data_IF_595212457575
#
_entry.id   IF_595212457575
#
_cell.length_a   1.000
_cell.length_b   1.000
_cell.length_c   1.000
_cell.angle_alpha   90.00
_cell.angle_beta   90.00
_cell.angle_gamma   90.00
#
_symmetry.space_group_name_H-M   'P 1'
#
loop_
_entity.id
_entity.type
_entity.pdbx_description
1 polymer ?
#
# COMPACT_ATOMS: atom_id res chain seq x y z
N UNK A 1 30.94 19.16 28.39
CA UNK A 1 30.14 19.28 29.15
C UNK A 1 29.23 17.85 28.23
N UNK A 2 29.21 16.34 28.88
CA UNK A 2 27.65 15.61 28.13
C UNK A 2 26.39 15.90 28.34
N UNK A 3 26.03 16.46 27.19
CA UNK A 3 24.18 17.12 27.33
C UNK A 3 23.23 15.90 27.51
N UNK A 4 23.71 15.49 28.59
CA UNK A 4 22.24 14.36 29.24
C UNK A 4 21.08 14.70 28.57
N UNK A 5 20.53 15.85 28.52
CA UNK A 5 19.12 16.59 28.65
C UNK A 5 18.67 16.18 27.19
N UNK A 6 20.08 16.62 26.29
CA UNK A 6 19.87 16.71 24.21
C UNK A 6 19.86 15.36 24.50
N UNK A 7 20.57 14.59 24.59
CA UNK A 7 20.13 12.73 24.50
C UNK A 7 18.51 12.81 24.69
N UNK A 8 18.42 12.48 25.73
CA UNK A 8 16.97 12.08 26.34
C UNK A 8 15.75 12.22 25.15
N UNK A 9 15.82 13.81 25.29
CA UNK A 9 14.80 14.55 24.23
C UNK A 9 14.96 14.27 22.99
N UNK A 10 15.94 13.66 22.29
CA UNK A 10 16.47 13.08 20.72
C UNK A 10 15.97 11.78 21.06
N UNK A 11 16.13 10.86 21.88
CA UNK A 11 15.79 9.45 22.35
C UNK A 11 14.35 9.64 22.37
N UNK A 12 13.37 10.82 22.81
CA UNK A 12 12.01 10.47 23.48
C UNK A 12 11.18 10.59 21.55
N UNK A 13 11.97 11.69 20.81
CA UNK A 13 11.62 12.16 19.60
C UNK A 13 11.95 10.95 18.77
N UNK A 14 12.65 10.46 18.81
CA UNK A 14 13.03 8.80 17.76
C UNK A 14 12.25 8.14 18.37
N UNK A 15 11.80 7.76 19.73
CA UNK A 15 10.76 6.75 19.53
C UNK A 15 9.26 7.16 19.41
N UNK A 16 8.84 8.05 19.49
CA UNK A 16 7.51 8.89 19.36
C UNK A 16 7.46 8.42 18.02
N UNK A 17 8.33 9.11 17.14
CA UNK A 17 8.41 8.87 15.38
C UNK A 17 8.44 7.47 14.63
N UNK A 18 8.87 6.36 15.90
CA UNK A 18 8.53 5.31 15.56
C UNK A 18 7.82 4.35 15.82
N UNK A 19 7.12 5.02 17.05
CA UNK A 19 5.57 4.48 17.38
C UNK A 19 4.60 4.98 16.43
N UNK A 20 4.30 6.25 16.04
CA UNK A 20 3.90 6.99 14.62
C UNK A 20 4.33 6.25 13.49
N UNK A 21 4.77 5.76 13.04
CA UNK A 21 5.19 4.68 11.87
C UNK A 21 4.77 4.05 11.95
N UNK A 22 5.00 3.02 13.30
CA UNK A 22 4.12 1.48 13.40
C UNK A 22 2.78 1.46 13.15
N UNK A 23 2.27 2.67 13.59
CA UNK A 23 0.72 2.85 13.41
C UNK A 23 0.12 2.71 12.11
N UNK A 24 0.76 4.02 11.57
CA UNK A 24 0.38 4.00 10.33
C UNK A 24 0.77 2.67 9.15
N UNK A 25 2.03 2.02 9.48
CA UNK A 25 2.16 0.80 8.75
C UNK A 25 0.83 -0.48 9.35
N UNK A 26 0.16 -0.35 10.56
CA UNK A 26 -0.77 -1.22 10.92
C UNK A 26 -2.08 -0.42 10.23
N UNK A 27 -2.12 0.51 9.86
CA UNK A 27 -3.28 1.16 9.26
C UNK A 27 -3.48 1.13 7.91
N UNK A 28 -2.17 0.79 6.93
CA UNK A 28 -2.05 0.31 6.27
C UNK A 28 -2.16 -1.12 5.62
N UNK A 29 -2.17 -1.98 6.65
CA UNK A 29 -2.65 -3.45 6.56
C UNK A 29 -4.27 -3.05 6.95
N UNK A 30 -4.69 -2.31 7.61
CA UNK A 30 -6.08 -2.62 7.73
C UNK A 30 -6.84 -2.09 6.61
N UNK A 31 -6.08 -1.07 5.87
CA UNK A 31 -6.95 -0.67 4.71
C UNK A 31 -7.04 -1.61 3.46
N UNK A 32 -5.57 -2.37 3.14
CA UNK A 32 -5.49 -2.88 2.63
C UNK A 32 -6.59 -4.49 2.50
N UNK A 33 -6.65 -5.20 4.10
CA UNK A 33 -7.55 -5.47 4.57
C UNK A 33 -9.37 -5.59 4.13
N UNK A 34 -9.52 -4.12 4.59
CA UNK A 34 -11.09 -3.32 4.06
C UNK A 34 -11.08 -3.58 2.78
N UNK A 35 -10.34 -3.05 1.76
CA UNK A 35 -9.86 -3.04 0.01
C UNK A 35 -10.42 -4.20 -0.51
N UNK A 36 -9.66 -5.36 -0.44
CA UNK A 36 -9.77 -6.77 -0.32
C UNK A 36 -11.20 -7.40 0.01
N UNK A 37 -11.71 -6.83 1.31
CA UNK A 37 -13.29 -7.68 1.72
C UNK A 37 -14.25 -6.91 1.13
N UNK A 38 -14.41 -5.87 0.52
CA UNK A 38 -15.09 -4.94 -0.30
C UNK A 38 -15.25 -5.54 -1.75
N UNK A 39 -14.01 -5.92 -2.33
CA UNK A 39 -13.91 -6.35 -3.38
C UNK A 39 -14.30 -7.66 -3.43
N UNK A 40 -14.12 -8.89 -2.61
CA UNK A 40 -14.45 -9.91 -2.44
C UNK A 40 -16.60 -9.78 -2.11
N UNK A 41 -16.86 -9.15 -1.39
CA UNK A 41 -18.29 -8.26 -1.26
C UNK A 41 -18.99 -8.30 -2.96
N UNK A 42 -18.76 -7.35 -3.58
CA UNK A 42 -18.83 -6.58 -4.43
C UNK A 42 -18.89 -7.90 -5.70
N UNK A 43 -17.51 -8.64 -6.05
CA UNK A 43 -17.67 -9.96 -6.74
C UNK A 43 -18.54 -11.06 -6.27
N UNK A 44 -18.91 -10.78 -4.64
CA UNK A 44 -20.21 -12.12 -4.62
C UNK A 44 -21.34 -11.68 -4.89
N UNK A 45 -21.29 -10.36 -5.03
CA UNK A 45 -22.95 -9.46 -5.54
C UNK A 45 -23.00 -9.73 -7.36
N UNK A 46 -21.89 -9.58 -8.07
CA UNK A 46 -21.93 -9.32 -9.31
C UNK A 46 -22.40 -10.82 -9.88
N UNK A 47 -21.40 -11.45 -9.18
CA UNK A 47 -21.77 -13.12 -9.67
C UNK A 47 -23.74 -13.76 -9.17
N UNK A 48 -23.54 -13.25 -8.27
CA UNK A 48 -25.14 -13.35 -7.85
C UNK A 48 -26.30 -12.71 -8.82
N UNK A 49 -26.13 -11.73 -8.84
CA UNK A 49 -26.44 -10.90 -10.20
C UNK A 49 -26.53 -11.51 -11.74
N UNK A 50 -25.63 -11.97 -11.60
CA UNK A 50 -24.99 -12.95 -13.08
C UNK A 50 -26.14 -14.74 -13.11
N UNK A 51 -26.01 -14.69 -11.78
CA UNK A 51 -27.07 -16.26 -11.67
C UNK A 51 -28.50 -16.09 -12.14
N UNK A 52 -28.68 -14.77 -11.46
CA UNK A 52 -30.14 -14.46 -11.53
C UNK A 52 -30.82 -13.78 -13.13
N UNK A 53 -29.76 -13.61 -13.70
CA UNK A 53 -30.42 -13.17 -14.98
C UNK A 53 -29.85 -14.31 -16.01
N UNK A 54 -29.06 -14.93 -16.07
CA UNK A 54 -28.98 -16.26 -16.47
C UNK A 54 -30.09 -16.87 -16.43
N UNK A 55 -30.98 -17.02 -15.05
CA UNK A 55 -31.75 -18.03 -14.78
C UNK A 55 -33.27 -17.50 -16.08
N UNK A 56 -33.12 -16.32 -16.08
CA UNK A 56 -34.28 -15.91 -16.57
C UNK A 56 -33.94 -15.42 -18.60
N UNK A 57 -33.04 -15.99 -19.09
CA UNK A 57 -32.65 -16.06 -20.22
C UNK A 57 -33.53 -16.85 -21.44
N UNK A 58 -33.74 -16.91 -22.66
CA UNK A 58 -34.54 -18.14 -23.19
C UNK A 58 -34.19 -19.03 -24.23
N UNK A 59 -32.84 -18.45 -24.62
CA UNK A 59 -32.03 -18.69 -25.97
C UNK A 59 -30.61 -18.97 -25.66
N UNK A 60 -29.77 -19.63 -26.24
CA UNK A 60 -28.36 -20.18 -25.91
C UNK A 60 -27.58 -18.65 -26.13
N UNK A 61 -27.85 -18.07 -26.80
CA UNK A 61 -27.34 -16.79 -27.61
C UNK A 61 -27.51 -15.45 -26.44
N UNK A 62 -29.15 -15.61 -25.85
CA UNK A 62 -28.67 -14.64 -24.58
C UNK A 62 -28.34 -14.77 -23.71
N UNK A 63 -28.04 -16.24 -23.47
CA UNK A 63 -27.00 -16.64 -22.62
C UNK A 63 -25.50 -15.88 -22.56
N UNK A 64 -25.09 -16.63 -23.85
CA UNK A 64 -23.59 -16.21 -24.17
C UNK A 64 -23.45 -14.62 -24.28
N UNK A 65 -23.96 -13.68 -24.81
CA UNK A 65 -23.85 -12.64 -24.62
C UNK A 65 -23.93 -12.13 -22.98
N UNK A 66 -24.79 -12.54 -21.86
CA UNK A 66 -24.91 -12.15 -20.79
C UNK A 66 -23.28 -13.11 -20.10
N UNK A 67 -23.01 -14.33 -20.40
CA UNK A 67 -21.72 -14.56 -20.25
C UNK A 67 -20.54 -13.53 -20.64
N UNK A 68 -20.44 -13.43 -22.17
CA UNK A 68 -19.45 -12.44 -22.31
C UNK A 68 -19.46 -11.22 -21.35
N UNK A 69 -20.47 -10.80 -21.44
CA UNK A 69 -20.78 -9.38 -20.84
C UNK A 69 -20.03 -9.21 -19.63
N UNK A 70 -20.92 -10.66 -19.11
CA UNK A 70 -20.13 -10.74 -16.82
C UNK A 70 -18.45 -11.01 -17.48
N UNK A 71 -17.87 -11.88 -18.00
CA UNK A 71 -16.48 -12.03 -17.89
C UNK A 71 -15.70 -10.56 -18.52
N UNK A 72 -16.64 -9.94 -19.33
CA UNK A 72 -15.55 -8.49 -19.20
C UNK A 72 -15.67 -7.91 -18.56
N UNK A 73 -16.77 -7.40 -17.48
CA UNK A 73 -16.61 -6.25 -16.40
C UNK A 73 -16.29 -6.94 -15.39
N UNK A 74 -16.21 -8.58 -15.45
CA UNK A 74 -15.29 -9.17 -14.01
C UNK A 74 -13.83 -8.74 -14.24
N UNK A 75 -13.20 -8.72 -15.57
CA UNK A 75 -11.90 -8.95 -15.91
C UNK A 75 -11.50 -7.61 -15.54
N UNK A 76 -12.44 -5.83 -16.45
CA UNK A 76 -12.44 -5.13 -16.14
C UNK A 76 -11.89 -5.03 -14.37
N UNK A 77 -12.94 -5.09 -13.99
CA UNK A 77 -13.16 -4.90 -12.05
C UNK A 77 -11.76 -5.34 -11.49
N UNK A 78 -11.57 -7.10 -12.30
CA UNK A 78 -9.99 -7.45 -11.27
C UNK A 78 -8.58 -6.94 -11.61
N UNK A 79 -8.38 -6.39 -12.83
CA UNK A 79 -7.46 -5.27 -13.39
C UNK A 79 -7.26 -4.26 -12.70
N UNK A 80 -8.41 -3.24 -12.15
CA UNK A 80 -8.52 -1.85 -11.40
C UNK A 80 -7.83 -2.46 -10.03
N UNK A 81 -8.96 -3.54 -9.33
CA UNK A 81 -8.57 -3.85 -8.11
C UNK A 81 -7.30 -4.27 -8.01
N UNK A 82 -6.99 -5.14 -8.95
CA UNK A 82 -5.26 -5.40 -8.79
C UNK A 82 -4.40 -4.16 -8.82
N UNK A 83 -4.73 -3.38 -9.77
CA UNK A 83 -4.06 -1.54 -9.91
C UNK A 83 -4.06 -1.17 -8.08
N UNK A 84 -5.17 -0.95 -7.93
CA UNK A 84 -5.04 -0.28 -6.61
C UNK A 84 -4.32 -0.82 -5.26
N UNK A 85 -4.77 -2.43 -5.46
CA UNK A 85 -4.38 -3.13 -4.25
C UNK A 85 -2.67 -3.36 -4.43
N UNK A 86 -2.06 -2.85 -5.46
CA UNK A 86 -0.28 -2.18 -6.01
C UNK A 86 -0.09 -0.99 -5.47
N UNK A 87 -0.74 -0.47 -5.35
CA UNK A 87 -0.60 0.78 -5.04
C UNK A 87 -0.83 1.10 -3.33
N UNK A 88 -1.64 0.27 -2.53
CA UNK A 88 -1.53 0.25 -1.71
C UNK A 88 -0.62 -0.10 -0.94
N UNK A 89 0.52 -1.71 -1.67
CA UNK A 89 1.48 -1.96 -1.28
C UNK A 89 2.40 -1.34 -1.28
N UNK A 90 2.24 -0.11 -2.18
CA UNK A 90 3.23 0.61 -2.33
C UNK A 90 4.10 1.40 -1.39
N UNK A 91 2.60 2.25 -1.23
CA UNK A 91 2.75 2.77 -0.45
C UNK A 91 2.79 2.33 0.93
N UNK A 92 2.07 1.54 1.67
CA UNK A 92 2.56 0.42 2.72
C UNK A 92 4.06 0.20 2.73
N UNK A 93 4.94 -0.03 2.00
CA UNK A 93 6.26 -0.52 1.79
C UNK A 93 6.87 1.26 1.93
N UNK A 94 6.55 2.24 1.38
CA UNK A 94 6.98 3.64 1.36
C UNK A 94 7.09 4.10 3.12
N UNK A 95 5.74 4.19 3.75
CA UNK A 95 5.35 4.00 4.87
C UNK A 95 6.58 3.12 5.60
N UNK A 96 6.43 1.88 5.54
CA UNK A 96 7.56 0.96 6.30
C UNK A 96 9.06 1.50 6.17
N UNK A 97 9.42 1.66 5.07
CA UNK A 97 11.00 2.38 5.14
C UNK A 97 11.35 3.68 5.65
N UNK A 98 10.75 4.29 5.64
CA UNK A 98 10.81 5.96 5.99
C UNK A 98 11.44 6.48 6.99
N UNK A 99 11.65 5.62 8.07
CA UNK A 99 12.66 5.68 8.89
C UNK A 99 14.16 5.56 9.01
N UNK A 100 14.48 4.67 7.75
CA UNK A 100 15.53 4.65 7.33
C UNK A 100 16.00 5.77 6.18
N UNK A 101 15.38 5.98 5.77
CA UNK A 101 15.62 7.45 4.79
C UNK A 101 16.04 8.45 5.74
N UNK A 102 15.61 8.64 6.65
CA UNK A 102 16.30 9.68 7.64
C UNK A 102 17.73 9.26 8.56
N UNK A 103 17.90 8.04 8.56
CA UNK A 103 18.98 7.50 8.64
C UNK A 103 20.17 7.94 7.85
N UNK A 104 19.55 7.52 6.20
CA UNK A 104 21.16 7.73 5.27
C UNK A 104 20.82 9.18 5.36
N UNK A 105 20.17 9.96 5.19
CA UNK A 105 20.51 11.66 4.90
C UNK A 105 21.04 12.13 5.65
N UNK A 106 21.01 11.67 7.54
CA UNK A 106 22.59 12.16 8.18
C UNK A 106 23.61 11.49 7.88
N UNK A 107 23.56 10.21 7.50
CA UNK A 107 25.13 9.80 7.19
C UNK A 107 25.52 9.93 6.19
N UNK A 108 24.99 10.70 5.38
CA UNK A 108 25.43 11.33 3.78
C UNK A 108 25.96 13.02 4.58
N UNK A 109 24.52 13.59 5.56
CA UNK A 109 25.62 14.51 5.91
C UNK A 109 26.68 14.54 6.61
N UNK A 110 27.59 13.38 7.14
CA UNK A 110 28.41 13.03 7.74
C UNK A 110 29.86 12.62 7.10
N UNK A 111 29.64 12.45 5.44
CA UNK A 111 30.78 12.45 4.99
C UNK A 111 31.56 13.64 4.79
N UNK A 112 32.79 13.08 5.44
CA UNK A 112 34.22 14.10 5.56
C UNK A 112 34.05 14.67 4.10
N UNK A 113 34.39 16.09 4.01
CA UNK A 113 34.79 17.05 2.92
C UNK A 113 35.94 16.11 2.43
N UNK A 114 36.61 16.41 1.23
CA UNK A 114 37.72 15.65 0.67
C UNK A 114 38.62 16.77 1.23
N UNK A 115 39.24 15.99 2.47
CA UNK A 115 40.81 16.76 3.03
C UNK A 115 41.39 17.01 1.86
N UNK A 116 41.06 18.18 1.33
CA UNK A 116 42.29 18.48 0.45
C UNK A 116 43.84 18.71 1.47
N UNK A 117 44.61 17.58 0.57
CA UNK A 117 45.99 17.19 1.22
C UNK A 117 46.79 18.19 0.22
N UNK A 118 47.50 19.04 1.49
CA UNK A 118 48.52 19.02 1.27
C UNK A 118 49.36 18.51 1.29
N UNK A 119 50.23 18.50 -0.14
CA UNK A 119 51.39 18.12 -0.58
C UNK A 119 52.15 18.36 -1.74
N UNK A 120 52.75 19.51 -1.96
CA UNK A 120 54.05 19.81 -3.43
C UNK A 120 53.46 20.50 -4.18
#
# INVERSE_FOLDING_TARGET
MFNFDDASKKSKEAIDAMLKNYAEVAKGYQAIAAEASEYSKKSFQDMASFMEQLSGVKSIESAFELQSSFMKSSYESFVSEATKMSEMYAELAKTAYKPYEAGMAKASSMAPAPTQSVMQ
#
